data_IF_858200377943
#
_entry.id   IF_858200377943
#
_cell.length_a   1.000
_cell.length_b   1.000
_cell.length_c   1.000
_cell.angle_alpha   90.00
_cell.angle_beta   90.00
_cell.angle_gamma   90.00
#
_symmetry.space_group_name_H-M   'P 1'
#
loop_
_entity.id
_entity.type
_entity.pdbx_description
1 polymer ?
#
# COMPACT_ATOMS: atom_id res chain seq x y z
N UNK A 1 -28.97 -9.72 12.60
CA UNK A 1 -28.83 -9.67 11.14
C UNK A 1 -28.62 -10.96 10.77
N UNK A 2 -29.22 -11.28 9.71
CA UNK A 2 -29.13 -12.67 8.89
C UNK A 2 -28.48 -12.45 8.08
N UNK A 3 -28.94 -11.21 6.96
CA UNK A 3 -28.77 -10.99 5.39
C UNK A 3 -29.16 -9.34 5.48
N UNK A 4 -28.69 -9.16 4.24
CA UNK A 4 -28.58 -7.85 3.68
C UNK A 4 -28.63 -7.46 2.16
N UNK A 5 -30.42 -7.42 1.79
CA UNK A 5 -30.14 -7.57 0.32
C UNK A 5 -30.04 -6.33 -0.43
N UNK A 6 -29.05 -5.85 -0.03
CA UNK A 6 -28.54 -4.65 -1.01
C UNK A 6 -28.04 -5.43 -2.19
N UNK A 7 -28.84 -4.68 -3.43
CA UNK A 7 -28.17 -5.06 -4.80
C UNK A 7 -27.68 -3.87 -5.57
N UNK A 8 -26.54 -4.72 -6.50
CA UNK A 8 -26.93 -3.56 -7.44
C UNK A 8 -26.36 -4.15 -8.78
N UNK A 9 -26.61 -3.20 -9.86
CA UNK A 9 -26.87 -3.64 -11.38
C UNK A 9 -26.36 -2.53 -11.96
N UNK A 10 -25.33 -3.49 -13.31
CA UNK A 10 -24.52 -2.36 -13.83
C UNK A 10 -25.13 -3.33 -15.44
N UNK A 11 -24.86 -2.65 -16.38
CA UNK A 11 -25.15 -3.10 -18.01
C UNK A 11 -23.91 -4.37 -18.27
N UNK A 12 -24.40 -5.52 -18.99
CA UNK A 12 -23.69 -6.48 -19.41
C UNK A 12 -22.43 -6.29 -20.49
N UNK A 13 -22.52 -5.72 -20.74
CA UNK A 13 -21.00 -5.10 -21.40
C UNK A 13 -19.95 -4.13 -20.96
N UNK A 14 -20.33 -4.11 -19.26
CA UNK A 14 -19.30 -3.25 -18.54
C UNK A 14 -18.10 -4.03 -18.10
N UNK A 15 -16.93 -3.60 -18.16
CA UNK A 15 -16.25 -4.40 -17.71
C UNK A 15 -15.77 -4.71 -15.73
N UNK A 16 -15.53 -5.38 -15.65
CA UNK A 16 -15.40 -5.57 -14.04
C UNK A 16 -14.16 -5.92 -13.78
N UNK A 17 -13.29 -5.27 -12.86
CA UNK A 17 -12.30 -5.63 -12.07
C UNK A 17 -12.16 -6.06 -10.40
N UNK A 18 -12.24 -7.28 -10.52
CA UNK A 18 -12.72 -7.95 -9.57
C UNK A 18 -11.70 -8.76 -8.59
N UNK A 19 -11.59 -9.56 -7.07
CA UNK A 19 -10.68 -10.35 -6.51
C UNK A 19 -11.25 -11.01 -5.69
N UNK A 20 -11.48 -12.36 -6.17
CA UNK A 20 -11.83 -14.39 -5.52
C UNK A 20 -10.81 -13.76 -4.00
N UNK A 21 -9.62 -13.48 -3.87
CA UNK A 21 -9.18 -13.75 -2.77
C UNK A 21 -9.99 -12.82 -1.51
N UNK A 22 -10.85 -13.35 -0.65
CA UNK A 22 -11.64 -12.65 0.41
C UNK A 22 -10.78 -12.31 2.00
N UNK A 23 -9.70 -12.96 1.94
CA UNK A 23 -9.25 -13.15 3.40
C UNK A 23 -8.17 -12.08 3.58
N UNK A 24 -7.49 -12.20 2.33
CA UNK A 24 -6.41 -11.04 2.29
C UNK A 24 -5.97 -9.90 1.75
N UNK A 25 -6.20 -10.12 0.59
CA UNK A 25 -6.51 -9.27 -0.55
C UNK A 25 -5.34 -9.29 -1.52
N UNK A 26 -4.62 -10.31 -1.06
CA UNK A 26 -3.46 -11.17 -2.20
C UNK A 26 -3.37 -11.79 -3.48
N UNK A 27 -4.44 -12.29 -3.62
CA UNK A 27 -4.66 -12.17 -5.18
C UNK A 27 -4.96 -11.91 -6.25
N UNK A 28 -4.75 -12.16 -7.51
CA UNK A 28 -4.17 -11.41 -8.59
C UNK A 28 -5.92 -11.19 -9.14
N UNK A 29 -5.92 -9.49 -9.24
CA UNK A 29 -7.08 -8.60 -9.82
C UNK A 29 -7.69 -9.32 -11.32
N UNK A 30 -8.52 -10.03 -11.30
CA UNK A 30 -9.29 -10.62 -12.64
C UNK A 30 -9.88 -9.42 -13.55
N UNK A 31 -9.83 -9.15 -14.74
CA UNK A 31 -10.65 -8.64 -15.56
C UNK A 31 -12.23 -9.81 -16.67
N UNK A 32 -12.91 -9.19 -16.00
CA UNK A 32 -14.41 -9.67 -17.25
C UNK A 32 -15.18 -8.56 -17.46
N UNK A 33 -16.25 -8.96 -18.63
CA UNK A 33 -17.53 -8.46 -18.96
C UNK A 33 -18.27 -9.53 -18.13
N UNK A 34 -19.23 -8.07 -17.61
CA UNK A 34 -20.19 -8.71 -15.96
C UNK A 34 -20.88 -9.70 -17.09
N UNK A 35 -21.72 -9.76 -17.93
CA UNK A 35 -21.95 -11.00 -18.73
C UNK A 35 -21.53 -12.09 -18.67
N UNK A 36 -20.08 -12.13 -18.27
CA UNK A 36 -19.24 -13.47 -18.29
C UNK A 36 -18.80 -14.05 -17.19
N UNK A 37 -19.95 -12.73 -15.89
CA UNK A 37 -19.36 -13.18 -14.53
C UNK A 37 -20.46 -14.40 -14.12
N UNK A 38 -20.10 -15.64 -13.81
CA UNK A 38 -20.65 -16.51 -13.30
C UNK A 38 -21.93 -16.48 -12.19
N UNK A 39 -23.17 -17.06 -12.34
CA UNK A 39 -24.01 -16.55 -11.18
C UNK A 39 -23.50 -17.56 -9.78
N UNK A 40 -23.49 -17.02 -8.82
CA UNK A 40 -23.22 -17.72 -7.29
C UNK A 40 -21.44 -17.11 -6.95
N UNK A 41 -20.56 -16.39 -7.95
CA UNK A 41 -19.24 -16.16 -7.93
C UNK A 41 -19.40 -14.94 -7.04
N UNK A 42 -18.48 -15.21 -5.54
CA UNK A 42 -18.19 -14.27 -4.60
C UNK A 42 -16.90 -13.39 -4.78
N UNK A 43 -16.60 -12.23 -4.69
CA UNK A 43 -15.71 -11.48 -4.71
C UNK A 43 -15.51 -10.25 -3.53
N UNK A 44 -14.14 -10.22 -3.19
CA UNK A 44 -14.05 -8.94 -2.92
C UNK A 44 -14.77 -7.40 -2.58
N UNK A 45 -14.91 -6.95 -2.57
CA UNK A 45 -15.53 -5.34 -2.31
C UNK A 45 -14.33 -4.46 -2.37
N UNK A 46 -14.39 -3.60 -3.54
CA UNK A 46 -13.55 -2.48 -4.12
C UNK A 46 -13.36 -3.06 -5.25
N UNK A 47 -13.94 -3.57 -5.96
CA UNK A 47 -14.54 -3.89 -7.41
C UNK A 47 -14.99 -2.47 -8.26
N UNK A 48 -14.25 -2.38 -9.48
CA UNK A 48 -14.11 -1.73 -10.04
C UNK A 48 -14.55 -2.29 -11.51
N UNK A 49 -15.56 -1.28 -12.28
CA UNK A 49 -16.69 -1.40 -13.31
C UNK A 49 -16.21 0.49 -13.66
N UNK A 50 -16.11 -0.50 -15.72
CA UNK A 50 -15.96 0.50 -16.74
C UNK A 50 -16.88 0.29 -17.61
N UNK A 51 -17.38 1.63 -17.90
CA UNK A 51 -18.15 1.02 -19.11
C UNK A 51 -17.28 1.60 -20.82
N UNK A 52 -16.90 0.61 -21.22
CA UNK A 52 -16.48 0.70 -22.89
C UNK A 52 -17.20 2.06 -23.54
N UNK A 53 -16.11 2.83 -23.91
CA UNK A 53 -16.56 3.77 -24.42
C UNK A 53 -16.74 5.05 -24.18
N UNK A 54 -17.40 5.25 -23.23
CA UNK A 54 -18.09 6.22 -22.61
C UNK A 54 -17.11 7.11 -21.68
N UNK A 55 -15.67 6.39 -21.16
CA UNK A 55 -15.18 7.14 -19.67
C UNK A 55 -15.51 7.34 -18.83
N UNK A 56 -16.84 6.44 -18.27
CA UNK A 56 -17.26 6.01 -17.12
C UNK A 56 -16.56 5.28 -16.06
N UNK A 57 -16.26 5.54 -15.30
CA UNK A 57 -15.63 4.62 -13.98
C UNK A 57 -16.70 4.23 -12.43
N UNK A 58 -16.74 3.26 -12.08
CA UNK A 58 -17.37 2.91 -10.96
C UNK A 58 -16.67 2.09 -10.22
N UNK A 59 -16.72 2.39 -9.17
CA UNK A 59 -16.23 1.39 -7.71
C UNK A 59 -17.28 1.25 -6.61
N UNK A 60 -17.71 0.18 -6.31
CA UNK A 60 -18.74 -0.63 -5.19
C UNK A 60 -17.77 -0.97 -4.10
N UNK A 61 -17.94 -0.16 -3.28
CA UNK A 61 -17.13 -0.54 -1.57
C UNK A 61 -18.01 -0.22 -0.46
N UNK A 62 -17.50 0.04 0.54
CA UNK A 62 -18.03 0.27 1.93
C UNK A 62 -17.20 1.13 2.85
N UNK A 63 -17.71 1.66 4.05
CA UNK A 63 -16.94 2.39 4.39
C UNK A 63 -17.44 2.56 5.95
N UNK A 64 -16.97 2.97 7.13
CA UNK A 64 -17.16 2.73 8.68
C UNK A 64 -17.59 1.58 8.97
N UNK A 65 -17.23 0.84 8.72
CA UNK A 65 -17.33 -0.64 9.82
C UNK A 65 -17.35 -0.72 10.76
N UNK A 66 -18.15 -0.56 11.89
CA UNK A 66 -18.83 -0.43 13.34
C UNK A 66 -19.36 -1.58 13.90
N UNK A 67 -18.80 -2.51 14.79
CA UNK A 67 -19.79 -3.32 14.92
C UNK A 67 -20.64 -4.35 14.26
N UNK A 68 -19.73 -4.55 12.70
CA UNK A 68 -20.95 -4.93 12.05
C UNK A 68 -19.62 -5.95 10.83
N UNK A 69 -19.98 -7.15 10.01
CA UNK A 69 -19.33 -7.61 9.74
C UNK A 69 -19.23 -7.04 8.20
N UNK A 70 -17.66 -7.01 7.41
CA UNK A 70 -17.15 -6.75 6.25
C UNK A 70 -18.11 -7.36 5.02
N UNK A 71 -18.51 -6.49 3.96
CA UNK A 71 -19.37 -6.79 2.61
C UNK A 71 -18.25 -7.38 1.49
N UNK A 72 -18.69 -8.83 0.93
CA UNK A 72 -18.56 -9.26 0.00
C UNK A 72 -19.76 -8.87 -1.22
N UNK A 73 -19.04 -9.12 -2.78
CA UNK A 73 -20.38 -9.39 -3.90
C UNK A 73 -20.45 -10.53 -3.79
N UNK A 74 -21.50 -11.26 -4.17
CA UNK A 74 -22.18 -12.44 -4.98
C UNK A 74 -22.89 -11.29 -6.37
N UNK A 75 -21.76 -12.53 -7.72
CA UNK A 75 -22.78 -12.60 -8.62
C UNK A 75 -23.97 -12.73 -8.45
N UNK A 76 -25.23 -12.45 -9.21
CA UNK A 76 -26.18 -13.15 -9.68
C UNK A 76 -26.40 -13.25 -10.95
N UNK A 77 -25.27 -12.94 -11.91
CA UNK A 77 -25.63 -13.23 -13.33
C UNK A 77 -25.95 -11.93 -13.84
N UNK A 78 -25.77 -11.65 -15.34
CA UNK A 78 -26.15 -10.45 -15.91
C UNK A 78 -26.15 -9.27 -15.68
N UNK A 79 -24.81 -8.87 -15.07
CA UNK A 79 -24.74 -7.51 -14.14
C UNK A 79 -25.31 -7.06 -13.25
N UNK A 80 -25.81 -8.24 -12.35
CA UNK A 80 -26.34 -8.07 -11.09
C UNK A 80 -25.69 -8.74 -10.15
N UNK A 81 -25.68 -7.75 -8.84
CA UNK A 81 -24.71 -8.17 -7.66
C UNK A 81 -25.40 -8.55 -7.07
N UNK A 82 -25.48 -8.95 -5.28
CA UNK A 82 -26.28 -8.26 -4.03
C UNK A 82 -24.82 -8.41 -3.22
N UNK A 83 -24.81 -7.90 -1.95
CA UNK A 83 -23.97 -7.89 -1.10
C UNK A 83 -23.73 -9.18 -0.24
N UNK A 84 -23.02 -9.71 -0.05
CA UNK A 84 -22.43 -11.11 1.30
C UNK A 84 -21.87 -10.67 2.08
N UNK A 85 -22.30 -11.11 3.24
CA UNK A 85 -21.57 -10.76 4.93
C UNK A 85 -20.74 -11.96 4.96
N UNK A 86 -19.62 -11.27 5.62
CA UNK A 86 -18.29 -12.47 6.00
C UNK A 86 -18.99 -13.09 7.19
N UNK A 87 -19.71 -12.74 7.99
CA UNK A 87 -20.38 -13.57 9.11
C UNK A 87 -21.29 -14.19 8.19
N UNK A 88 -21.30 -15.64 8.03
CA UNK A 88 -22.26 -16.90 7.63
C UNK A 88 -23.37 -16.77 8.51
N UNK A 89 -23.07 -16.92 10.09
CA UNK A 89 -23.81 -17.22 11.07
C UNK A 89 -24.84 -15.71 11.61
N UNK A 90 -25.51 -15.51 12.61
CA UNK A 90 -26.23 -14.05 13.14
C UNK A 90 -25.53 -13.84 13.89
N UNK A 91 -25.10 -12.15 13.81
CA UNK A 91 -24.44 -11.22 14.67
C UNK A 91 -25.52 -10.03 14.81
N UNK A 92 -25.29 -9.69 16.33
CA UNK A 92 -25.94 -8.53 16.46
C UNK A 92 -25.27 -7.04 16.67
N UNK A 93 -26.36 -6.76 16.20
CA UNK A 93 -25.67 -4.72 16.15
C UNK A 93 -25.91 -3.90 16.99
N UNK A 94 -25.06 -3.71 17.83
CA UNK A 94 -25.45 -2.62 18.99
C UNK A 94 -25.17 -1.45 18.31
N UNK A 95 -26.10 -0.30 18.54
CA UNK A 95 -26.33 1.12 18.46
C UNK A 95 -27.26 1.28 17.05
N UNK A 96 -27.53 0.10 16.32
CA UNK A 96 -28.70 0.11 14.99
C UNK A 96 -27.91 0.62 14.02
N UNK A 97 -26.66 0.99 13.81
CA UNK A 97 -25.91 1.61 12.77
C UNK A 97 -25.43 0.94 11.86
N UNK A 98 -25.62 0.82 10.50
CA UNK A 98 -25.01 -0.36 9.05
C UNK A 98 -23.76 0.31 8.72
N UNK A 99 -22.82 0.31 8.26
CA UNK A 99 -22.01 0.71 7.02
C UNK A 99 -22.09 1.10 6.36
N UNK A 100 -21.60 2.27 5.45
CA UNK A 100 -21.83 2.69 4.55
C UNK A 100 -21.68 1.81 3.42
N UNK A 101 -22.48 1.24 2.28
CA UNK A 101 -22.46 1.22 1.03
C UNK A 101 -22.46 1.84 -0.16
N UNK A 102 -20.93 2.28 -0.52
CA UNK A 102 -20.63 3.42 -1.32
C UNK A 102 -20.48 2.71 -2.58
N UNK A 103 -21.13 3.44 -3.98
CA UNK A 103 -20.89 3.79 -5.46
C UNK A 103 -20.26 4.65 -5.71
N UNK A 104 -19.55 4.83 -6.09
CA UNK A 104 -18.69 6.22 -6.79
C UNK A 104 -19.18 6.20 -8.22
N UNK A 105 -19.17 7.13 -9.08
CA UNK A 105 -19.32 7.58 -10.41
C UNK A 105 -17.98 8.33 -11.05
N UNK A 106 -17.52 7.92 -11.78
CA UNK A 106 -16.12 9.37 -11.86
C UNK A 106 -16.19 8.86 -13.53
N UNK A 107 -15.85 10.25 -14.53
CA UNK A 107 -16.05 10.80 -15.34
C UNK A 107 -14.42 10.38 -16.09
N UNK A 108 -13.45 10.03 -14.93
CA UNK A 108 -11.82 10.37 -15.74
C UNK A 108 -11.46 9.35 -14.91
N UNK A 109 -9.94 8.72 -14.94
CA UNK A 109 -9.21 7.98 -13.93
C UNK A 109 -8.50 8.82 -12.62
N UNK A 110 -8.62 9.99 -13.39
CA UNK A 110 -8.32 11.59 -12.52
C UNK A 110 -9.00 11.64 -11.11
N UNK A 111 -10.25 12.03 -11.93
CA UNK A 111 -11.80 11.95 -10.70
C UNK A 111 -11.62 10.34 -9.45
N UNK A 112 -11.38 9.50 -10.54
CA UNK A 112 -11.24 7.96 -9.62
C UNK A 112 -10.41 7.94 -8.37
N UNK A 113 -9.47 8.61 -8.68
CA UNK A 113 -7.85 8.63 -7.66
C UNK A 113 -8.50 9.74 -6.40
N UNK A 114 -8.95 11.00 -6.44
CA UNK A 114 -9.57 11.76 -6.20
C UNK A 114 -10.50 11.62 -5.45
N UNK A 115 -11.39 10.54 -5.84
CA UNK A 115 -12.27 10.42 -4.71
C UNK A 115 -12.12 9.92 -3.36
N UNK A 116 -12.58 11.18 -2.59
CA UNK A 116 -12.32 10.49 -1.14
C UNK A 116 -13.37 10.35 -0.57
N UNK A 117 -14.41 9.67 -1.02
CA UNK A 117 -15.73 9.42 -0.40
C UNK A 117 -15.71 8.25 0.60
N UNK A 118 -14.67 6.94 0.08
CA UNK A 118 -14.77 5.89 1.31
C UNK A 118 -14.27 6.54 2.62
N UNK A 119 -13.17 7.73 2.72
CA UNK A 119 -12.63 8.23 3.84
C UNK A 119 -13.48 9.15 4.43
N UNK A 120 -14.22 9.84 3.90
CA UNK A 120 -14.91 10.87 4.23
C UNK A 120 -16.34 10.42 4.64
N UNK A 121 -16.70 9.03 4.74
CA UNK A 121 -17.69 8.13 5.18
C UNK A 121 -17.31 8.01 6.83
N UNK A 122 -16.32 7.11 6.56
CA UNK A 122 -16.05 7.03 7.78
C UNK A 122 -15.77 7.91 8.96
N UNK A 123 -16.12 7.45 10.17
CA UNK A 123 -16.22 8.70 11.39
C UNK A 123 -14.97 9.11 11.34
N UNK A 124 -14.99 10.69 11.99
CA UNK A 124 -13.87 11.80 12.40
C UNK A 124 -13.28 10.90 13.76
N UNK A 125 -11.65 11.14 13.87
CA UNK A 125 -11.18 11.16 14.89
C UNK A 125 -11.83 11.41 16.16
N UNK A 126 -11.88 10.79 16.97
CA UNK A 126 -12.87 11.71 18.54
C UNK A 126 -12.51 10.94 19.86
N UNK A 127 -11.19 10.41 19.73
CA UNK A 127 -10.25 10.59 21.06
C UNK A 127 -8.91 11.33 21.64
N UNK A 128 -8.71 11.48 22.58
CA UNK A 128 -7.88 12.28 23.38
C UNK A 128 -6.57 11.84 23.48
N UNK A 129 -6.26 10.42 22.69
CA UNK A 129 -4.93 9.96 22.47
C UNK A 129 -4.31 10.37 21.37
N UNK A 130 -5.03 11.04 20.58
CA UNK A 130 -4.72 11.98 19.20
C UNK A 130 -4.58 13.83 19.62
N UNK A 131 -4.54 14.07 20.57
CA UNK A 131 -4.44 15.36 21.41
C UNK A 131 -3.00 15.37 21.41
N UNK A 132 -2.20 16.35 20.63
CA UNK A 132 -0.97 16.72 19.99
C UNK A 132 -0.40 15.26 19.51
N UNK A 133 -0.83 14.82 18.08
CA UNK A 133 -0.29 13.57 17.45
C UNK A 133 1.21 13.60 16.90
N UNK A 134 1.90 14.08 17.22
CA UNK A 134 2.98 14.74 16.78
C UNK A 134 4.37 13.47 16.70
N UNK A 135 3.83 12.30 17.94
CA UNK A 135 4.06 11.20 17.48
C UNK A 135 3.94 10.34 15.81
N UNK A 136 2.47 10.73 15.51
CA UNK A 136 2.57 9.76 14.21
C UNK A 136 2.96 10.88 13.28
N UNK A 137 4.35 10.02 12.81
CA UNK A 137 4.89 10.45 11.59
C UNK A 137 5.37 9.29 10.79
N UNK A 138 4.76 9.36 9.22
CA UNK A 138 5.34 9.03 7.90
C UNK A 138 6.25 8.77 7.88
N UNK A 139 7.27 7.58 7.33
CA UNK A 139 8.55 7.73 6.76
C UNK A 139 8.40 6.21 5.86
N UNK A 140 10.25 6.51 5.79
CA UNK A 140 10.73 4.99 5.08
C UNK A 140 11.26 4.20 6.23
N UNK A 141 10.75 2.84 5.80
CA UNK A 141 11.86 1.69 6.87
C UNK A 141 12.65 1.11 6.04
N UNK A 142 13.79 0.69 6.60
CA UNK A 142 14.75 -0.36 6.06
C UNK A 142 14.05 -1.76 6.92
N UNK A 143 13.98 -2.67 5.86
CA UNK A 143 13.72 -4.17 6.59
C UNK A 143 14.16 -5.32 5.44
N UNK A 144 14.98 -5.94 6.27
CA UNK A 144 15.90 -7.46 5.82
C UNK A 144 15.34 -8.21 5.32
N UNK A 145 14.17 -8.46 6.16
CA UNK A 145 13.36 -9.65 5.93
C UNK A 145 13.09 -10.51 4.06
N UNK A 146 13.54 -9.57 3.36
CA UNK A 146 13.50 -10.30 2.24
C UNK A 146 14.83 -10.77 1.44
N UNK A 147 15.50 -10.07 1.84
CA UNK A 147 17.31 -10.34 1.50
C UNK A 147 18.33 -11.33 1.71
N UNK A 148 17.63 -11.81 2.80
CA UNK A 148 18.32 -13.19 3.01
C UNK A 148 17.32 -14.17 3.93
N UNK A 149 17.18 -15.32 4.03
CA UNK A 149 16.07 -16.13 4.44
C UNK A 149 16.57 -16.52 5.57
N UNK A 150 18.03 -16.97 5.51
CA UNK A 150 18.40 -17.54 6.85
C UNK A 150 18.85 -16.62 7.42
N UNK A 151 19.69 -15.84 7.33
CA UNK A 151 20.16 -14.67 8.11
C UNK A 151 19.28 -13.47 8.79
N UNK A 152 18.19 -13.09 7.49
CA UNK A 152 17.84 -11.77 7.68
C UNK A 152 16.91 -11.57 9.05
N UNK A 153 16.25 -12.84 9.73
CA UNK A 153 15.65 -12.85 11.30
C UNK A 153 16.87 -12.37 12.13
N UNK A 154 18.16 -12.73 12.05
CA UNK A 154 19.35 -12.74 13.61
C UNK A 154 19.07 -10.94 13.81
N UNK A 155 19.12 -10.99 14.58
CA UNK A 155 19.70 -10.25 15.92
C UNK A 155 20.86 -8.89 15.17
N UNK A 156 21.48 -9.75 14.97
CA UNK A 156 22.77 -8.65 14.25
C UNK A 156 22.60 -8.19 12.55
N UNK A 157 21.89 -8.74 11.84
CA UNK A 157 21.43 -8.07 10.37
C UNK A 157 20.30 -7.53 11.19
N UNK A 158 19.55 -7.53 12.20
CA UNK A 158 18.60 -6.38 12.05
C UNK A 158 19.53 -5.39 12.73
N UNK A 159 20.90 -5.24 13.42
CA UNK A 159 21.32 -4.16 14.03
C UNK A 159 21.87 -3.40 12.73
N UNK A 160 22.93 -4.23 12.23
CA UNK A 160 23.25 -3.78 10.74
C UNK A 160 22.56 -2.76 10.00
N UNK A 161 21.04 -3.27 9.82
CA UNK A 161 19.95 -2.39 9.10
C UNK A 161 19.64 -0.72 10.13
N UNK A 162 19.61 -1.18 10.99
CA UNK A 162 20.07 0.68 11.67
C UNK A 162 21.10 1.07 11.17
N UNK A 163 22.12 1.15 10.86
CA UNK A 163 23.09 1.74 10.28
C UNK A 163 22.84 1.81 8.74
N UNK A 164 22.27 0.90 7.96
CA UNK A 164 22.12 1.47 6.76
C UNK A 164 20.57 2.32 6.59
N UNK A 165 19.85 2.06 7.77
CA UNK A 165 18.50 3.07 7.32
C UNK A 165 19.31 4.15 7.57
N UNK A 166 19.99 4.96 8.36
CA UNK A 166 20.68 6.15 8.93
C UNK A 166 21.38 6.68 7.28
N UNK A 167 22.18 5.90 7.22
CA UNK A 167 23.07 6.19 6.02
C UNK A 167 21.72 6.75 4.60
N UNK A 168 20.99 5.75 4.88
CA UNK A 168 19.75 5.98 3.66
C UNK A 168 18.80 6.94 3.83
N UNK A 169 18.59 7.77 4.95
CA UNK A 169 17.99 8.76 5.70
C UNK A 169 16.68 8.33 5.85
N UNK A 170 16.63 6.92 6.15
CA UNK A 170 15.29 6.41 6.57
C UNK A 170 14.79 6.36 7.85
N UNK A 171 14.10 6.61 8.43
CA UNK A 171 13.05 7.01 9.59
C UNK A 171 12.78 5.74 10.73
N UNK A 172 12.88 4.45 9.83
CA UNK A 172 12.76 3.69 10.36
C UNK A 172 13.49 2.56 10.21
N UNK A 173 13.44 1.26 10.96
CA UNK A 173 13.95 -0.04 10.33
C UNK A 173 13.02 -0.70 11.09
N UNK A 174 12.26 -1.92 10.71
CA UNK A 174 11.87 -3.12 11.15
C UNK A 174 11.99 -4.30 11.26
N UNK A 175 12.02 -4.97 12.48
CA UNK A 175 12.68 -6.09 12.97
C UNK A 175 10.88 -6.71 13.11
N UNK A 176 11.60 -7.73 11.61
CA UNK A 176 10.00 -8.53 11.32
C UNK A 176 9.66 -9.92 12.21
N UNK A 177 8.91 -10.50 12.15
CA UNK A 177 9.17 -12.17 12.27
C UNK A 177 10.41 -12.81 12.51
N UNK A 178 10.20 -13.29 14.18
CA UNK A 178 11.66 -13.84 14.85
C UNK A 178 12.68 -13.14 15.70
N UNK A 179 12.15 -11.95 15.87
CA UNK A 179 12.77 -11.10 17.16
C UNK A 179 12.52 -11.56 18.58
N UNK A 180 11.50 -12.54 18.46
CA UNK A 180 11.20 -13.29 19.52
C UNK A 180 12.02 -14.24 19.72
N UNK A 181 12.90 -14.74 19.12
CA UNK A 181 13.90 -15.84 19.18
C UNK A 181 15.16 -15.33 19.18
N UNK A 182 15.64 -14.16 19.21
CA UNK A 182 16.59 -13.58 19.79
C UNK A 182 17.30 -14.03 21.21
N UNK A 183 16.32 -14.81 21.87
CA UNK A 183 16.74 -15.22 23.22
C UNK A 183 15.83 -16.60 23.48
N UNK A 184 16.18 -17.30 24.60
CA UNK A 184 15.67 -18.23 24.98
C UNK A 184 14.10 -17.66 26.06
N UNK A 185 13.79 -17.37 26.35
CA UNK A 185 12.79 -16.22 26.97
C UNK A 185 12.37 -14.98 26.45
N UNK A 186 10.92 -14.56 26.36
CA UNK A 186 10.60 -13.47 26.34
C UNK A 186 11.34 -12.35 26.86
N UNK A 187 11.54 -12.30 27.99
CA UNK A 187 12.59 -11.62 29.10
C UNK A 187 13.66 -11.18 28.21
N UNK A 188 14.07 -12.62 28.14
CA UNK A 188 15.18 -12.11 27.14
C UNK A 188 15.43 -11.67 25.86
N UNK A 189 14.23 -11.44 24.94
CA UNK A 189 14.10 -11.35 23.82
C UNK A 189 13.68 -9.30 23.92
N UNK A 190 13.23 -9.10 24.90
CA UNK A 190 13.13 -7.82 24.96
C UNK A 190 14.33 -6.70 25.29
N UNK A 191 14.99 -7.49 25.92
CA UNK A 191 16.50 -6.93 26.42
C UNK A 191 17.34 -6.85 25.21
N UNK A 192 17.25 -7.64 24.11
CA UNK A 192 17.80 -7.64 22.60
C UNK A 192 16.95 -6.34 21.84
N UNK A 193 16.06 -6.41 22.13
CA UNK A 193 14.92 -5.01 21.92
C UNK A 193 15.22 -3.97 22.57
N UNK A 194 15.43 -4.06 23.89
CA UNK A 194 16.10 -2.68 24.59
C UNK A 194 17.91 -2.38 23.42
N UNK A 195 18.45 -3.31 23.13
CA UNK A 195 19.78 -3.19 22.61
C UNK A 195 19.81 -2.76 21.05
N UNK A 196 18.73 -3.40 20.88
CA UNK A 196 18.59 -2.57 19.21
C UNK A 196 17.80 -0.97 19.27
N UNK A 197 16.96 -0.74 19.99
CA UNK A 197 16.20 0.52 20.09
C UNK A 197 17.32 1.50 20.88
N UNK A 198 18.05 1.29 21.64
CA UNK A 198 19.53 1.96 22.08
C UNK A 198 20.45 2.71 20.74
N UNK A 199 20.37 1.60 20.03
CA UNK A 199 21.76 1.83 18.56
C UNK A 199 21.11 2.41 18.12
N UNK A 200 19.54 2.14 17.59
CA UNK A 200 18.76 3.21 16.86
C UNK A 200 18.31 4.24 17.39
N UNK A 201 18.17 4.85 18.26
CA UNK A 201 18.20 6.00 18.82
C UNK A 201 19.52 6.93 18.43
N UNK A 202 20.23 6.20 18.92
CA UNK A 202 21.83 7.27 18.35
C UNK A 202 22.35 7.63 16.78
N UNK A 203 21.16 7.01 16.19
CA UNK A 203 21.24 6.94 14.86
C UNK A 203 19.70 7.89 14.04
N UNK A 204 19.11 8.33 15.70
CA UNK A 204 18.09 8.71 15.28
C UNK A 204 17.08 8.31 14.02
N UNK A 205 17.26 6.64 14.15
CA UNK A 205 16.12 5.78 13.75
C UNK A 205 15.05 5.24 14.29
N UNK A 206 13.78 4.85 14.26
CA UNK A 206 12.59 4.45 15.27
C UNK A 206 12.73 3.16 14.51
N UNK A 207 12.34 2.38 16.54
CA UNK A 207 12.13 0.57 15.56
C UNK A 207 10.59 0.67 15.72
N UNK A 208 10.35 -0.25 14.50
CA UNK A 208 8.75 -1.33 14.04
C UNK A 208 9.25 -2.73 15.45
N UNK A 209 8.51 -3.26 15.52
CA UNK A 209 8.02 -4.82 15.95
C UNK A 209 7.23 -5.18 15.08
N UNK A 210 7.71 -6.36 14.52
CA UNK A 210 6.26 -7.16 14.19
C UNK A 210 5.66 -8.20 15.37
N UNK A 211 4.43 -7.99 14.65
CA UNK A 211 3.60 -9.56 15.60
C UNK A 211 2.50 -10.10 15.43
N UNK A 212 2.27 -11.21 15.11
CA UNK A 212 1.28 -11.93 14.76
C UNK A 212 0.05 -11.66 15.53
N UNK A 213 -1.29 -11.47 15.19
CA UNK A 213 -2.31 -11.95 15.49
C UNK A 213 -2.92 -13.73 16.08
N UNK A 214 -1.94 -14.34 15.42
CA UNK A 214 -2.14 -15.75 15.82
C UNK A 214 -1.77 -16.18 17.12
N UNK A 215 -1.16 -14.65 17.85
CA UNK A 215 -0.17 -14.67 19.39
C UNK A 215 -1.11 -14.43 20.35
N UNK A 216 -0.93 -14.53 21.73
CA UNK A 216 -1.49 -14.10 22.93
C UNK A 216 -2.19 -12.48 22.43
N UNK A 217 -2.05 -11.66 21.82
CA UNK A 217 -2.59 -10.43 22.05
C UNK A 217 -4.03 -10.37 21.80
N UNK A 218 -4.77 -11.07 21.31
CA UNK A 218 -6.09 -11.54 21.47
C UNK A 218 -6.54 -11.17 23.02
N UNK A 219 -5.59 -11.30 24.02
CA UNK A 219 -5.91 -11.62 25.12
C UNK A 219 -6.14 -10.06 25.81
N UNK A 220 -6.51 -9.21 26.06
CA UNK A 220 -6.56 -8.07 26.66
C UNK A 220 -5.47 -7.53 28.12
N UNK A 221 -5.32 -8.48 29.04
CA UNK A 221 -3.70 -8.15 29.96
C UNK A 221 -2.59 -8.52 29.01
N UNK A 222 -2.17 -9.77 28.16
CA UNK A 222 -1.13 -9.52 27.60
C UNK A 222 -0.96 -8.42 26.47
N UNK A 223 -2.18 -8.15 25.67
CA UNK A 223 -1.84 -6.93 24.52
C UNK A 223 -1.60 -5.65 25.24
N UNK A 224 -2.43 -5.44 26.10
CA UNK A 224 -1.73 -3.75 27.30
C UNK A 224 -0.51 -3.97 28.11
N UNK A 225 -0.40 -5.24 28.34
CA UNK A 225 1.01 -5.40 29.05
C UNK A 225 2.45 -4.84 27.82
N UNK A 226 2.04 -5.73 26.78
CA UNK A 226 2.81 -5.97 25.76
C UNK A 226 3.23 -4.13 24.78
N UNK A 227 1.92 -3.53 24.67
CA UNK A 227 1.71 -2.01 24.53
C UNK A 227 3.19 -1.44 25.54
N UNK A 228 2.57 -1.18 26.72
CA UNK A 228 2.98 -0.71 27.69
C UNK A 228 4.76 -0.45 27.60
N UNK A 229 4.70 -1.85 27.50
CA UNK A 229 6.60 -2.80 27.27
C UNK A 229 7.17 -1.91 26.24
N UNK A 230 6.21 -1.73 24.94
CA UNK A 230 7.08 -1.42 23.77
C UNK A 230 7.22 0.57 23.42
N UNK A 231 6.37 1.01 24.19
CA UNK A 231 6.26 2.28 25.15
C UNK A 231 7.12 2.63 25.79
N UNK A 232 7.70 1.74 26.63
CA UNK A 232 9.00 1.72 27.67
C UNK A 232 9.80 1.72 26.64
N UNK A 233 10.03 1.21 25.82
CA UNK A 233 11.14 0.75 25.26
C UNK A 233 11.32 2.01 23.96
N UNK A 234 10.57 2.60 23.94
CA UNK A 234 10.59 3.48 22.50
C UNK A 234 10.42 3.41 21.13
N UNK A 235 9.82 1.94 21.31
CA UNK A 235 9.36 1.48 19.96
C UNK A 235 8.33 2.70 19.63
N UNK A 236 8.54 2.28 18.00
CA UNK A 236 7.60 3.44 17.07
C UNK A 236 6.40 2.88 16.58
N UNK A 237 6.50 1.54 16.36
CA UNK A 237 4.91 1.11 16.29
C UNK A 237 4.94 -0.67 15.81
N UNK A 238 3.77 -0.96 15.59
CA UNK A 238 3.59 -2.24 15.14
C UNK A 238 3.07 -2.67 14.15
N UNK A 239 3.96 -3.55 13.44
CA UNK A 239 3.48 -4.49 12.61
C UNK A 239 2.32 -5.50 12.67
N UNK A 240 1.10 -5.86 12.74
CA UNK A 240 0.14 -6.60 13.27
C UNK A 240 -0.16 -8.08 12.34
N UNK A 241 0.11 -8.69 12.01
CA UNK A 241 -0.24 -9.80 10.47
C UNK A 241 -0.78 -10.73 11.14
N UNK A 242 -1.44 -11.68 9.87
CA UNK A 242 -1.96 -12.94 10.56
C UNK A 242 -3.87 -12.77 10.79
N UNK A 243 -4.24 -11.33 9.66
CA UNK A 243 -5.73 -11.71 10.78
C UNK A 243 -6.63 -12.07 9.53
N UNK A 244 -6.52 -12.20 8.37
CA UNK A 244 -7.14 -12.94 7.24
C UNK A 244 -8.73 -12.76 7.44
N UNK A 245 -9.83 -11.82 7.68
CA UNK A 245 -11.10 -11.79 8.13
C UNK A 245 -11.63 -10.65 8.41
N UNK A 246 -12.77 -10.48 7.22
CA UNK A 246 -13.86 -9.16 7.93
C UNK A 246 -14.97 -10.23 8.90
N UNK A 247 -14.88 -11.02 9.72
CA UNK A 247 -15.83 -11.24 10.16
C UNK A 247 -16.26 -10.31 11.67
N UNK A 248 -17.38 -9.84 11.99
CA UNK A 248 -17.77 -8.72 12.93
C UNK A 248 -16.83 -8.75 14.06
N UNK A 249 -16.43 -9.87 14.83
CA UNK A 249 -15.43 -10.18 15.92
C UNK A 249 -13.96 -9.00 15.30
N UNK A 250 -13.67 -9.42 14.06
CA UNK A 250 -12.31 -9.24 13.56
C UNK A 250 -12.22 -7.70 13.20
N UNK A 251 -13.44 -7.09 12.38
CA UNK A 251 -13.39 -5.98 12.29
C UNK A 251 -13.38 -4.71 13.73
N UNK A 252 -14.07 -5.54 14.97
CA UNK A 252 -13.81 -4.67 16.05
C UNK A 252 -12.47 -4.81 16.67
N UNK A 253 -12.09 -6.02 16.31
CA UNK A 253 -10.29 -6.18 16.38
C UNK A 253 -9.00 -5.23 15.79
N UNK A 254 -9.59 -5.15 14.96
CA UNK A 254 -8.79 -3.85 14.66
C UNK A 254 -9.08 -2.45 15.02
N UNK A 255 -10.01 -2.01 15.06
CA UNK A 255 -10.73 -0.66 15.77
C UNK A 255 -9.84 -1.27 17.51
N UNK A 256 -10.31 -1.85 18.07
CA UNK A 256 -9.34 -2.01 19.02
C UNK A 256 -8.20 -2.03 19.61
N UNK A 257 -7.39 -2.52 18.52
CA UNK A 257 -6.14 -2.82 18.60
C UNK A 257 -5.37 -1.38 18.11
N UNK A 258 -5.88 -0.48 17.00
CA UNK A 258 -5.70 0.44 17.08
C UNK A 258 -5.60 1.93 17.91
N UNK A 259 -7.00 1.93 18.65
CA UNK A 259 -7.00 2.23 19.67
C UNK A 259 -6.10 2.15 20.92
N UNK A 260 -6.19 0.82 21.83
CA UNK A 260 -5.24 0.72 22.36
C UNK A 260 -3.82 1.04 22.06
N UNK A 261 -3.34 0.55 20.88
CA UNK A 261 -2.05 1.15 20.36
C UNK A 261 -1.43 2.75 20.57
N UNK A 262 -2.71 3.48 20.20
CA UNK A 262 -3.03 5.40 20.45
C UNK A 262 -2.39 5.10 21.80
N UNK A 263 -2.63 4.79 22.68
CA UNK A 263 -3.13 5.27 24.34
C UNK A 263 -1.69 4.76 24.75
N UNK A 264 -0.90 4.25 23.74
CA UNK A 264 0.69 3.75 24.11
C UNK A 264 1.27 4.48 23.51
N UNK A 265 0.84 5.66 22.20
CA UNK A 265 1.37 6.39 21.35
C UNK A 265 2.67 5.55 20.25
N UNK A 266 1.64 4.49 19.68
CA UNK A 266 2.23 3.15 19.26
C UNK A 266 1.50 3.47 17.58
N UNK A 267 2.13 3.75 16.35
CA UNK A 267 1.95 3.13 15.24
C UNK A 267 1.68 1.82 14.89
N UNK A 268 0.58 2.06 14.12
CA UNK A 268 0.13 0.43 13.68
C UNK A 268 0.54 0.29 11.71
N UNK A 269 0.96 -1.05 11.36
CA UNK A 269 0.51 -1.18 10.01
C UNK A 269 -0.32 -2.77 9.89
N UNK A 270 -1.42 -3.25 9.27
CA UNK A 270 -1.58 -4.42 9.18
C UNK A 270 -1.44 -5.20 8.57
N UNK A 271 -1.13 -6.48 8.32
CA UNK A 271 -0.68 -7.33 7.17
C UNK A 271 -1.48 -8.29 6.98
N UNK A 272 -2.00 -8.92 5.98
CA UNK A 272 -2.87 -9.74 6.00
C UNK A 272 -4.30 -9.48 6.37
N UNK A 273 -4.47 -7.81 6.22
CA UNK A 273 -5.37 -7.48 6.64
C UNK A 273 -6.78 -7.75 5.80
N UNK A 274 -8.46 -7.34 6.61
CA UNK A 274 -9.25 -6.52 5.46
C UNK A 274 -8.99 -5.87 3.91
N UNK A 275 -9.88 -5.23 3.81
CA UNK A 275 -10.09 -4.09 2.63
C UNK A 275 -9.99 -3.09 3.55
N UNK A 276 -9.59 -1.74 2.68
CA UNK A 276 -9.48 -0.73 4.09
C UNK A 276 -10.93 0.17 3.41
N UNK A 277 -11.18 0.85 4.32
CA UNK A 277 -12.99 1.24 4.62
C UNK A 277 -12.58 2.16 5.80
N UNK A 278 -11.94 3.29 5.54
CA UNK A 278 -11.97 4.75 5.50
C UNK A 278 -10.99 4.79 7.64
N UNK A 279 -10.64 3.19 8.26
CA UNK A 279 -10.61 3.49 9.47
C UNK A 279 -9.46 4.32 9.84
N UNK A 280 -8.23 4.70 9.01
CA UNK A 280 -7.46 5.95 9.11
C UNK A 280 -7.94 6.86 9.58
N UNK A 281 -9.31 7.24 9.20
CA UNK A 281 -9.62 8.39 9.30
C UNK A 281 -10.13 8.56 11.31
N UNK A 282 -10.65 7.60 11.10
CA UNK A 282 -11.40 7.24 12.93
C UNK A 282 -9.55 6.85 13.73
N UNK A 283 -8.68 6.30 12.96
CA UNK A 283 -7.59 6.19 13.67
C UNK A 283 -6.30 6.83 12.83
N UNK A 284 -5.85 7.66 13.38
CA UNK A 284 -4.77 7.92 12.61
C UNK A 284 -3.12 7.28 12.63
N UNK A 285 -3.20 6.83 13.97
CA UNK A 285 -2.22 5.81 14.25
C UNK A 285 -2.16 4.47 13.06
N UNK A 286 -2.98 4.28 12.38
CA UNK A 286 -2.95 2.89 11.09
C UNK A 286 -2.61 3.82 10.14
N UNK A 287 -1.12 3.61 9.86
CA UNK A 287 -0.35 4.06 9.07
C UNK A 287 -0.38 3.41 7.43
N UNK A 288 -0.99 2.18 7.40
CA UNK A 288 -1.37 1.34 6.36
C UNK A 288 -1.94 -0.01 6.45
N UNK A 289 -2.38 -0.51 5.68
CA UNK A 289 -3.11 -1.67 5.78
C UNK A 289 -2.83 -2.71 4.60
N UNK A 290 -1.83 -3.71 4.25
CA UNK A 290 -1.55 -4.32 3.39
C UNK A 290 -2.15 -4.36 2.34
N UNK A 291 -3.44 -5.42 2.83
CA UNK A 291 -4.42 -5.48 1.56
C UNK A 291 -5.06 -5.56 -0.04
N UNK A 292 -3.00 -5.88 -0.90
CA UNK A 292 -2.93 -5.84 -1.85
C UNK A 292 -1.51 -7.10 -2.59
N UNK A 293 -1.58 -7.19 -3.65
CA UNK A 293 -0.38 -8.26 -4.23
C UNK A 293 0.55 -7.30 -4.77
N UNK A 294 1.11 -7.41 -3.24
CA UNK A 294 2.55 -6.58 -2.78
C UNK A 294 3.63 -7.59 -3.83
N UNK A 295 5.04 -6.66 -3.77
CA UNK A 295 6.02 -7.92 -4.29
C UNK A 295 6.57 -8.93 -3.75
N UNK A 296 5.96 -8.68 -2.47
CA UNK A 296 5.76 -10.02 -1.55
C UNK A 296 5.68 -11.39 -2.02
N UNK A 297 4.05 -11.12 -3.33
CA UNK A 297 3.43 -12.15 -4.08
C UNK A 297 3.73 -12.04 -5.42
N UNK A 298 5.05 -11.75 -5.74
CA UNK A 298 5.89 -11.58 -7.09
C UNK A 298 5.23 -10.45 -7.89
N UNK A 299 5.51 -9.27 -8.22
CA UNK A 299 4.68 -8.67 -8.76
C UNK A 299 4.51 -9.06 -10.27
N UNK A 300 3.12 -8.26 -10.66
CA UNK A 300 2.82 -9.06 -12.19
C UNK A 300 2.27 -7.36 -12.40
N UNK A 301 2.76 -7.26 -13.77
CA UNK A 301 2.43 -5.60 -14.25
C UNK A 301 0.89 -5.57 -14.56
N UNK A 302 0.64 -6.93 -15.09
CA UNK A 302 -1.33 -6.83 -15.49
C UNK A 302 -1.98 -6.36 -14.24
N UNK A 303 -1.56 -6.74 -13.14
CA UNK A 303 -2.19 -6.62 -11.48
C UNK A 303 -1.67 -4.88 -11.38
N UNK A 304 -0.30 -4.62 -11.74
CA UNK A 304 -0.15 -3.40 -10.83
C UNK A 304 -0.71 -2.35 -11.93
N UNK A 305 -1.30 -2.38 -13.40
CA UNK A 305 -1.88 -1.20 -13.61
C UNK A 305 -2.62 -0.97 -13.56
N UNK A 306 -4.04 -1.91 -12.46
CA UNK A 306 -5.36 -2.39 -12.21
C UNK A 306 -5.02 -1.60 -10.76
N UNK A 307 -4.10 -1.89 -9.60
CA UNK A 307 -4.21 -1.51 -8.38
C UNK A 307 -4.68 -0.20 -7.89
N UNK A 308 -3.97 0.60 -8.50
CA UNK A 308 -4.00 2.04 -8.54
C UNK A 308 -5.56 2.78 -9.13
N UNK A 309 -6.18 1.89 -9.66
CA UNK A 309 -7.92 2.45 -9.92
C UNK A 309 -8.93 1.27 -9.29
N UNK A 310 -8.28 0.53 -8.47
CA UNK A 310 -9.15 -0.10 -7.20
C UNK A 310 -8.22 -0.33 -5.70
N UNK A 311 -7.76 -1.09 -5.28
CA UNK A 311 -7.71 -0.93 -4.15
C UNK A 311 -6.67 0.48 -3.81
N UNK A 312 -6.35 1.04 -4.12
CA UNK A 312 -5.52 2.37 -4.02
C UNK A 312 -6.72 3.17 -3.65
N UNK A 313 -7.82 3.30 -4.33
CA UNK A 313 -8.54 3.88 -3.52
C UNK A 313 -9.21 3.89 -1.88
N UNK A 314 -9.09 3.25 -1.38
CA UNK A 314 -9.08 2.48 -0.02
C UNK A 314 -8.24 3.57 0.82
N UNK A 315 -7.02 3.82 0.11
CA UNK A 315 -5.88 4.31 1.20
C UNK A 315 -4.71 3.60 1.08
N UNK A 316 -3.61 3.87 1.85
CA UNK A 316 -2.21 3.27 1.95
C UNK A 316 -2.35 1.96 1.65
N UNK A 317 -1.19 1.40 1.32
CA UNK A 317 -1.22 0.03 0.94
C UNK A 317 0.50 -0.42 1.69
N UNK A 318 0.81 -1.14 1.96
CA UNK A 318 2.21 -1.89 2.48
C UNK A 318 2.83 -2.34 1.34
N UNK A 319 3.32 -2.55 -0.27
CA UNK A 319 3.58 -2.89 -1.51
C UNK A 319 4.88 -3.52 -1.51
N UNK A 320 5.71 -2.94 -0.83
CA UNK A 320 7.12 -3.28 -0.17
C UNK A 320 7.87 -3.38 -1.56
N UNK A 321 7.72 -2.06 -2.09
CA UNK A 321 8.83 -1.81 -3.65
C UNK A 321 10.55 -2.26 -3.11
N UNK A 322 11.14 -2.39 -4.12
CA UNK A 322 12.13 -2.60 -4.46
C UNK A 322 12.59 -3.36 -4.10
N UNK A 323 12.76 -4.69 -4.68
CA UNK A 323 13.14 -5.95 -4.32
C UNK A 323 14.02 -6.44 -5.73
N UNK A 324 14.98 -6.44 -6.11
CA UNK A 324 15.44 -6.88 -7.06
C UNK A 324 17.00 -7.70 -7.42
N UNK A 325 17.66 -7.99 -5.92
CA UNK A 325 19.22 -8.31 -5.73
C UNK A 325 18.96 -9.98 -5.52
N UNK A 326 17.56 -10.87 -5.03
CA UNK A 326 17.46 -12.01 -4.52
C UNK A 326 16.61 -12.82 -5.17
N UNK A 327 16.87 -13.67 -5.73
CA UNK A 327 16.06 -14.45 -6.16
C UNK A 327 14.69 -14.67 -6.36
N UNK A 328 14.18 -14.42 -5.56
CA UNK A 328 12.74 -14.71 -4.92
C UNK A 328 12.01 -13.11 -4.92
N UNK A 329 12.49 -12.42 -5.59
CA UNK A 329 12.56 -10.71 -5.52
C UNK A 329 12.36 -11.06 -7.35
N UNK A 330 13.19 -11.42 -8.00
CA UNK A 330 13.26 -11.49 -9.44
C UNK A 330 12.02 -11.27 -10.10
N UNK A 331 11.55 -10.48 -10.47
CA UNK A 331 10.05 -10.41 -10.72
C UNK A 331 10.01 -10.52 -12.59
N UNK A 332 9.04 -10.34 -13.38
CA UNK A 332 8.97 -10.03 -14.57
C UNK A 332 8.90 -8.87 -15.16
N UNK A 333 8.83 -7.93 -14.23
CA UNK A 333 8.74 -6.27 -14.01
C UNK A 333 10.32 -6.28 -14.17
N UNK A 334 10.51 -4.85 -14.61
CA UNK A 334 11.98 -3.87 -15.33
C UNK A 334 12.23 -3.45 -13.48
N UNK A 335 13.76 -2.79 -13.24
CA UNK A 335 14.09 -2.25 -12.11
C UNK A 335 12.99 -0.80 -12.23
N UNK A 336 12.96 0.11 -13.27
CA UNK A 336 12.19 1.14 -13.43
C UNK A 336 10.65 1.13 -12.65
N UNK A 337 9.76 -0.48 -13.31
CA UNK A 337 8.83 -0.94 -13.36
C UNK A 337 8.64 -0.62 -11.15
N UNK A 338 9.67 -1.21 -10.97
CA UNK A 338 9.39 -1.09 -9.44
C UNK A 338 10.18 0.62 -8.95
N UNK A 339 10.55 0.90 -9.69
CA UNK A 339 11.05 2.02 -9.14
C UNK A 339 10.04 3.22 -9.38
N UNK A 340 9.33 3.02 -10.52
CA UNK A 340 7.35 3.20 -10.92
C UNK A 340 6.93 3.19 -9.61
N UNK A 341 6.56 2.08 -8.62
CA UNK A 341 5.83 1.60 -8.10
C UNK A 341 5.73 2.60 -6.79
N UNK A 342 6.97 3.08 -6.55
CA UNK A 342 7.73 3.70 -5.56
C UNK A 342 6.94 5.02 -5.61
N UNK A 343 6.72 5.39 -6.41
CA UNK A 343 5.70 6.81 -7.02
C UNK A 343 4.43 6.82 -7.09
N UNK A 344 3.61 5.73 -7.86
CA UNK A 344 2.34 5.44 -7.91
C UNK A 344 1.50 4.71 -6.77
N UNK A 345 2.03 3.99 -6.04
CA UNK A 345 1.69 3.49 -4.62
C UNK A 345 1.63 4.12 -3.63
N UNK A 346 0.87 4.59 -2.52
CA UNK A 346 0.83 5.55 -1.53
C UNK A 346 0.88 4.45 -0.08
N UNK A 347 1.59 4.60 0.65
CA UNK A 347 2.04 4.38 1.85
C UNK A 347 2.62 5.08 3.07
N UNK A 348 1.96 5.41 3.89
CA UNK A 348 2.85 6.43 4.98
C UNK A 348 3.49 6.08 5.95
N UNK A 349 3.92 4.58 5.75
CA UNK A 349 4.99 3.47 6.21
C UNK A 349 5.35 2.76 4.77
N UNK A 350 6.26 2.95 4.45
CA UNK A 350 6.99 3.11 3.46
C UNK A 350 8.09 1.82 3.59
N UNK A 351 7.51 0.93 3.48
CA UNK A 351 8.67 -0.97 3.37
C UNK A 351 9.72 -0.85 2.25
N UNK A 352 10.73 -0.17 2.61
CA UNK A 352 11.80 -0.63 1.41
C UNK A 352 12.56 -1.99 1.04
N UNK A 353 12.23 -2.64 0.11
CA UNK A 353 12.55 -4.46 0.68
C UNK A 353 13.65 -4.50 -0.10
N UNK A 354 14.76 -4.03 -0.42
CA UNK A 354 16.16 -4.19 -0.78
C UNK A 354 16.80 -3.46 0.72
N UNK A 355 18.13 -4.39 0.08
CA UNK A 355 19.15 -3.79 1.16
C UNK A 355 19.41 -2.34 0.27
N UNK A 356 19.75 -1.30 1.39
CA UNK A 356 20.25 0.25 1.53
C UNK A 356 21.41 0.27 0.46
N UNK A 357 22.37 -0.55 0.88
CA UNK A 357 24.19 -0.62 0.39
C UNK A 357 23.60 -1.12 -0.84
N UNK A 358 22.86 -2.24 -1.96
CA UNK A 358 22.69 -2.91 -2.83
C UNK A 358 21.85 -1.49 -3.50
N UNK A 359 20.92 -0.72 -3.11
CA UNK A 359 20.33 0.56 -3.79
C UNK A 359 21.60 1.43 -4.18
N UNK A 360 22.54 1.63 -3.06
CA UNK A 360 23.42 2.88 -3.76
C UNK A 360 24.38 2.18 -4.55
N UNK A 361 24.92 0.92 -4.32
CA UNK A 361 26.01 0.06 -5.10
C UNK A 361 25.62 0.41 -6.79
N UNK A 362 23.94 0.29 -6.81
CA UNK A 362 23.24 0.10 -7.74
C UNK A 362 23.18 1.38 -8.16
N UNK A 363 23.15 2.39 -7.64
CA UNK A 363 23.02 4.43 -7.63
C UNK A 363 21.59 4.95 -7.77
N UNK A 364 20.82 3.68 -7.24
CA UNK A 364 19.60 3.60 -7.05
C UNK A 364 18.82 4.78 -5.74
N UNK A 365 19.55 4.99 -4.94
CA UNK A 365 19.88 5.72 -3.65
C UNK A 365 19.38 7.49 -4.32
N UNK A 366 20.20 8.00 -5.19
CA UNK A 366 20.00 9.38 -5.46
C UNK A 366 18.20 9.40 -5.68
N UNK A 367 17.69 8.26 -6.32
CA UNK A 367 16.32 8.49 -6.37
C UNK A 367 15.06 7.96 -5.09
N UNK A 368 15.73 7.05 -4.11
CA UNK A 368 14.90 6.60 -3.16
C UNK A 368 15.14 7.25 -2.03
N UNK A 369 16.40 7.49 -1.56
CA UNK A 369 16.57 8.19 -0.38
C UNK A 369 15.86 9.42 -0.14
N UNK A 370 15.33 10.29 -1.38
CA UNK A 370 14.67 11.55 -0.78
C UNK A 370 13.20 11.22 -1.48
N UNK A 371 12.70 9.90 -1.78
CA UNK A 371 11.61 9.97 -2.28
C UNK A 371 10.45 9.97 -1.16
N UNK A 372 9.65 11.13 -1.26
CA UNK A 372 8.82 11.04 0.10
C UNK A 372 7.66 10.35 0.07
N UNK A 373 7.00 10.08 1.35
CA UNK A 373 6.03 9.02 1.79
C UNK A 373 4.78 9.75 2.15
N UNK A 374 4.85 11.34 1.59
CA UNK A 374 3.73 12.19 1.39
C UNK A 374 3.63 13.00 -0.07
N UNK A 375 2.67 13.05 -0.27
CA UNK A 375 1.99 13.90 -1.65
C UNK A 375 1.25 14.86 -1.46
N UNK A 376 1.64 15.73 -2.08
CA UNK A 376 0.98 17.34 -1.90
C UNK A 376 -0.30 16.98 -2.99
N UNK A 377 -0.23 16.70 -4.15
CA UNK A 377 -0.82 17.07 -5.31
C UNK A 377 -0.23 15.38 -6.21
N UNK A 378 -1.23 15.10 -7.09
CA UNK A 378 -1.38 13.48 -8.15
C UNK A 378 -2.05 14.07 -9.02
N UNK A 379 -1.95 13.54 -9.95
CA UNK A 379 -2.44 13.29 -11.64
C UNK A 379 -2.31 12.38 -12.24
N UNK A 380 -3.47 12.12 -12.81
CA UNK A 380 -3.12 11.19 -13.60
C UNK A 380 -3.27 11.10 -15.07
N UNK A 381 -2.01 11.58 -15.72
CA UNK A 381 -1.94 11.94 -17.14
C UNK A 381 -2.53 11.22 -18.12
N UNK A 382 -2.84 11.60 -19.57
CA UNK A 382 -3.46 10.97 -20.43
C UNK A 382 -3.20 10.33 -20.85
N UNK A 383 -3.53 9.16 -21.35
CA UNK A 383 -2.76 7.93 -21.73
C UNK A 383 -3.02 6.79 -21.10
N UNK A 384 -3.00 7.15 -19.74
CA UNK A 384 -3.33 6.04 -18.61
C UNK A 384 -4.72 5.13 -19.02
N UNK A 385 -4.55 3.91 -18.95
CA UNK A 385 -5.87 3.04 -18.70
C UNK A 385 -5.72 1.49 -17.94
N UNK A 386 -6.82 1.98 -17.48
CA UNK A 386 -6.64 0.48 -16.31
C UNK A 386 -6.45 -0.84 -17.00
N UNK A 387 -5.03 -1.59 -16.52
CA UNK A 387 -4.61 -2.69 -17.28
C UNK A 387 -4.11 -2.89 -18.15
N UNK A 388 -3.55 -1.31 -18.49
CA UNK A 388 -2.28 -1.59 -20.07
C UNK A 388 -1.45 -0.55 -19.86
N UNK A 389 -2.13 0.59 -18.85
CA UNK A 389 -0.50 1.61 -18.65
C UNK A 389 -1.19 2.09 -17.63
N UNK A 390 -0.33 3.08 -16.93
CA UNK A 390 -0.86 3.85 -15.71
C UNK A 390 0.61 5.16 -15.70
N UNK A 391 0.22 6.12 -15.97
CA UNK A 391 1.02 7.55 -15.96
C UNK A 391 0.40 8.54 -15.08
N UNK A 392 1.08 8.61 -13.91
CA UNK A 392 1.15 9.42 -12.61
C UNK A 392 1.92 10.65 -12.79
N UNK A 393 2.13 11.99 -12.60
CA UNK A 393 2.71 13.06 -11.81
C UNK A 393 2.16 12.90 -10.76
N UNK A 394 3.30 13.22 -9.34
CA UNK A 394 3.12 13.39 -7.93
C UNK A 394 3.69 14.60 -7.86
N UNK A 395 3.49 15.31 -6.82
CA UNK A 395 4.22 16.52 -6.21
C UNK A 395 4.45 16.61 -4.53
N UNK A 396 5.65 16.76 -4.11
CA UNK A 396 6.13 16.89 -2.30
C UNK A 396 7.00 17.96 -2.76
N UNK A 397 6.32 18.67 -1.78
CA UNK A 397 6.52 20.09 -1.56
C UNK A 397 7.38 20.78 -3.01
N UNK A 398 8.44 20.88 -3.33
CA UNK A 398 9.07 21.85 -4.88
C UNK A 398 9.63 21.01 -5.77
N UNK A 399 9.44 19.50 -5.30
CA UNK A 399 9.80 18.03 -5.99
C UNK A 399 8.27 17.91 -7.00
N UNK A 400 8.59 17.50 -8.33
CA UNK A 400 7.53 16.37 -8.81
C UNK A 400 8.46 14.94 -9.17
N UNK A 401 7.69 14.25 -9.77
CA UNK A 401 7.71 12.56 -9.51
C UNK A 401 6.85 12.24 -10.84
N UNK A 402 7.45 11.97 -11.81
CA UNK A 402 6.41 11.08 -13.10
C UNK A 402 6.95 9.99 -12.91
N UNK A 403 6.19 9.01 -13.23
CA UNK A 403 6.25 7.01 -13.33
C UNK A 403 5.51 6.52 -14.08
N UNK A 404 5.65 5.76 -14.78
CA UNK A 404 4.83 4.89 -15.58
C UNK A 404 4.64 3.23 -15.36
N UNK A 405 3.94 2.40 -15.01
CA UNK A 405 3.36 1.40 -15.23
C UNK A 405 3.29 0.73 -16.76
N UNK A 406 3.55 -0.09 -17.52
CA UNK A 406 3.64 -0.58 -18.61
C UNK A 406 3.20 -2.34 -18.68
N UNK A 407 2.31 -2.77 -18.37
CA UNK A 407 1.43 -4.49 -18.91
C UNK A 407 1.97 -4.90 -20.10
N UNK A 408 1.98 -4.64 -21.28
CA UNK A 408 1.91 -4.90 -22.48
C UNK A 408 3.35 -6.12 -22.44
N UNK A 409 3.09 -6.69 -23.32
CA UNK A 409 4.31 -8.05 -23.54
C UNK A 409 4.98 -7.83 -24.56
N UNK A 410 4.91 -7.10 -24.92
CA UNK A 410 6.09 -6.32 -26.16
C UNK A 410 6.65 -4.86 -25.62
N UNK A 411 7.43 -4.25 -26.13
CA UNK A 411 8.03 -2.82 -26.10
C UNK A 411 7.16 -2.09 -26.65
N UNK A 412 6.55 -0.83 -25.45
CA UNK A 412 5.75 0.87 -25.59
C UNK A 412 6.38 1.35 -25.58
N UNK A 413 6.20 2.75 -26.77
CA UNK A 413 6.68 3.49 -26.89
C UNK A 413 5.19 4.32 -26.35
N UNK A 414 5.88 5.55 -25.38
CA UNK A 414 4.68 6.52 -25.07
C UNK A 414 5.86 7.98 -25.45
N UNK A 415 5.06 9.02 -25.55
CA UNK A 415 5.30 10.54 -25.46
C UNK A 415 5.36 11.25 -24.25
N UNK A 416 5.84 11.59 -23.17
CA UNK A 416 4.91 11.98 -22.36
C UNK A 416 5.21 13.48 -22.27
N UNK A 417 4.68 14.34 -21.79
CA UNK A 417 4.30 15.81 -21.82
C UNK A 417 4.56 15.82 -20.39
N UNK A 418 5.36 17.29 -20.17
CA UNK A 418 5.61 17.75 -18.75
C UNK A 418 4.99 18.76 -18.69
N UNK A 419 3.77 18.46 -18.92
CA UNK A 419 2.87 20.07 -18.43
C UNK A 419 2.51 20.31 -17.27
N UNK A 420 2.64 19.24 -16.30
CA UNK A 420 2.26 19.08 -15.10
C UNK A 420 3.46 20.07 -14.13
N UNK A 421 4.60 20.29 -14.58
CA UNK A 421 5.08 21.31 -14.00
C UNK A 421 4.83 22.54 -14.24
N UNK A 422 5.38 23.82 -13.54
CA UNK A 422 4.66 25.03 -13.73
C UNK A 422 5.11 25.50 -14.75
N UNK A 423 4.31 26.32 -15.51
CA UNK A 423 5.21 27.84 -16.54
C UNK A 423 5.69 28.55 -16.22
N UNK A 424 6.89 28.63 -17.14
CA UNK A 424 7.65 29.75 -17.36
C UNK A 424 8.91 28.87 -16.17
N UNK A 425 8.92 28.14 -15.32
CA UNK A 425 9.92 27.31 -14.30
C UNK A 425 11.09 26.85 -15.20
N UNK A 426 12.15 26.29 -14.84
CA UNK A 426 12.99 25.38 -14.95
C UNK A 426 12.97 24.33 -14.38
N UNK A 427 13.70 23.21 -14.65
CA UNK A 427 13.71 22.23 -13.56
C UNK A 427 14.99 21.14 -14.24
N UNK A 428 15.54 20.50 -13.01
CA UNK A 428 16.47 19.71 -13.60
C UNK A 428 15.86 18.15 -13.20
N UNK A 429 15.32 17.71 -14.31
CA UNK A 429 14.89 16.41 -14.39
C UNK A 429 15.64 15.16 -14.20
N UNK A 430 15.78 14.38 -12.98
CA UNK A 430 16.44 12.55 -12.98
C UNK A 430 15.92 12.03 -13.58
N UNK A 431 16.02 11.06 -14.85
CA UNK A 431 14.99 10.31 -15.28
C UNK A 431 15.72 8.80 -15.44
N UNK A 432 15.07 7.60 -14.96
CA UNK A 432 15.25 6.38 -15.45
C UNK A 432 14.63 6.17 -16.15
N UNK A 433 14.92 5.33 -17.42
CA UNK A 433 14.32 4.45 -18.51
C UNK A 433 14.84 2.83 -18.48
N UNK A 434 14.01 1.90 -18.83
CA UNK A 434 14.10 0.36 -19.15
C UNK A 434 15.32 0.89 -19.91
N UNK A 435 16.47 0.09 -19.80
CA UNK A 435 17.19 -0.76 -20.57
C UNK A 435 17.14 -1.89 -21.46
N UNK A 436 16.23 -1.20 -22.88
CA UNK A 436 15.46 -2.47 -23.93
C UNK A 436 16.43 -4.11 -24.49
N UNK A 437 17.33 -3.95 -23.62
CA UNK A 437 18.94 -5.35 -24.02
C UNK A 437 18.88 -5.87 -22.71
N UNK A 438 19.37 -5.33 -21.58
CA UNK A 438 19.16 -5.87 -20.32
C UNK A 438 18.12 -5.94 -18.90
N UNK A 439 18.23 -7.24 -18.95
CA UNK A 439 16.75 -7.19 -18.03
C UNK A 439 16.67 -6.33 -17.07
N UNK A 440 17.82 -6.33 -16.37
CA UNK A 440 18.18 -5.86 -14.85
C UNK A 440 18.89 -4.97 -15.41
N UNK A 441 18.93 -4.03 -16.12
CA UNK A 441 19.89 -3.12 -16.97
C UNK A 441 18.65 -1.62 -16.58
N UNK A 442 19.00 -0.24 -16.16
CA UNK A 442 18.05 0.85 -16.89
C UNK A 442 19.04 1.58 -17.47
N UNK A 443 18.69 2.79 -18.03
CA UNK A 443 19.16 3.88 -18.51
C UNK A 443 18.89 5.29 -17.31
N UNK A 444 20.08 6.27 -17.25
CA UNK A 444 19.99 7.53 -16.42
C UNK A 444 20.46 8.63 -17.01
N UNK A 445 19.10 9.38 -17.09
CA UNK A 445 19.63 10.60 -17.78
C UNK A 445 19.55 12.16 -16.42
N UNK A 446 20.35 13.55 -17.22
CA UNK A 446 20.09 14.19 -16.35
C UNK A 446 20.08 15.29 -17.80
N UNK A 447 18.63 16.35 -17.42
CA UNK A 447 18.19 17.01 -18.39
C UNK A 447 17.71 18.16 -17.60
N UNK A 448 17.99 19.43 -18.54
CA UNK A 448 16.99 20.49 -17.97
C UNK A 448 15.62 20.78 -19.15
N UNK A 449 14.86 20.80 -18.30
CA UNK A 449 13.11 20.68 -19.22
C UNK A 449 12.56 21.97 -18.63
N UNK A 450 11.46 22.26 -19.29
CA UNK A 450 9.98 23.27 -18.90
C UNK A 450 9.05 22.58 -19.32
N UNK A 451 7.91 23.00 -18.76
CA UNK A 451 6.43 22.34 -18.75
C UNK A 451 6.15 22.37 -20.52
N UNK A 452 7.02 23.14 -21.08
CA UNK A 452 6.85 23.01 -22.69
C UNK A 452 7.34 21.72 -23.28
N UNK A 453 8.39 20.67 -22.64
CA UNK A 453 9.13 20.07 -23.44
C UNK A 453 8.48 18.53 -22.56
N UNK A 454 8.82 17.29 -23.66
CA UNK A 454 8.27 16.10 -23.37
C UNK A 454 9.43 15.27 -23.10
N UNK A 455 9.28 13.89 -23.03
CA UNK A 455 10.33 12.70 -23.32
C UNK A 455 9.26 11.67 -24.36
N UNK A 456 10.26 11.29 -24.91
CA UNK A 456 9.75 9.74 -25.71
C UNK A 456 10.70 8.91 -25.21
N UNK A 457 9.40 7.79 -24.38
CA UNK A 457 9.71 7.21 -23.82
C UNK A 457 9.64 5.48 -24.54
N UNK A 458 10.38 4.63 -24.25
CA UNK A 458 10.49 3.25 -24.98
C UNK A 458 10.23 2.54 -23.30
N UNK A 459 9.31 1.39 -23.69
CA UNK A 459 9.50 0.70 -21.91
C UNK A 459 9.60 -1.07 -23.00
N UNK A 460 10.06 -1.59 -21.86
CA UNK A 460 10.24 -3.21 -22.02
C UNK A 460 8.83 -4.10 -22.29
N UNK A 461 8.79 -4.78 -22.25
CA UNK A 461 7.46 -5.98 -21.89
C UNK A 461 7.82 -5.88 -20.19
N UNK A 462 5.99 -5.65 -19.75
CA UNK A 462 5.86 -5.59 -18.27
C UNK A 462 7.15 -4.17 -17.58
N UNK A 463 7.33 -3.25 -18.15
CA UNK A 463 8.26 -2.15 -17.74
C UNK A 463 8.08 -1.06 -17.67
N UNK A 464 9.00 -0.27 -16.97
CA UNK A 464 8.44 1.42 -16.61
C UNK A 464 9.36 2.53 -16.93
N UNK A 465 8.57 3.47 -16.07
CA UNK A 465 9.62 4.37 -15.89
C UNK A 465 9.62 5.30 -14.69
N UNK A 466 10.72 6.08 -14.59
CA UNK A 466 10.41 6.98 -13.09
C UNK A 466 11.09 7.94 -13.48
N UNK A 467 10.62 9.22 -13.00
CA UNK A 467 11.69 10.67 -12.76
C UNK A 467 11.48 11.35 -11.40
N UNK A 468 12.78 12.53 -11.40
CA UNK A 468 12.39 13.40 -10.36
C UNK A 468 12.60 14.76 -10.66
N UNK A 469 11.76 15.59 -11.07
CA UNK A 469 12.38 16.96 -11.28
C UNK A 469 12.43 17.80 -10.43
N UNK A 470 13.50 18.79 -10.13
CA UNK A 470 14.11 19.67 -9.48
C UNK A 470 13.89 21.24 -9.75
N UNK A 471 13.19 22.38 -9.32
CA UNK A 471 13.28 23.26 -9.41
C UNK A 471 14.29 23.80 -9.38
N UNK A 472 14.70 24.94 -10.33
CA UNK A 472 16.46 25.61 -10.68
C UNK A 472 16.46 26.68 -11.20
#
# INVERSE_FOLDING_TARGET
VADEPTQFNVPGDTVCRYQTDLKKMQGKTLTKKTSALPSGEIFSCMTAFEFPGKSIYIMVTESDIENYPGMALRSLGAGRFKTELWDTDKFFIKGGKTPWRIVTVCRSLDQLIHCRVITLAAAPVNDKAYENADWIRPGKSAWSYFIDEEHSRRFEKIMEFNALAQEAGYEYNLADNGWRDWAKTERGAFKKVKELVNDAEKRSVGIWLWQSAMDKVWFTPYRRRFFKKCEKLGIKGIKLDHIESETQFMTEFYRLFAREAAEHKLMVIYHNPQKPTGLRRTFPNVMSMEAIRGLQCKADADNDTILPFTRMLGGNADYTPLCFSVPRCLNEVSICHMLASAVIYNSAFFTVSEDPSILKAHGLDSFVSPLPVVWNETHVLPGSKIGEIVIFARRSENKWYAAVFNSAQSERKINLPFSFLKDGAKYEAEIYTDNLTDQRGYNKVKISVTSADSADIAMRPSGGFAAVFREI
#
